data_IF_859843980753
#
_entry.id   IF_859843980753
#
_cell.length_a   1.000
_cell.length_b   1.000
_cell.length_c   1.000
_cell.angle_alpha   90.00
_cell.angle_beta   90.00
_cell.angle_gamma   90.00
#
_symmetry.space_group_name_H-M   'P 1'
#
loop_
_entity.id
_entity.type
_entity.pdbx_description
1 polymer ?
#
# COMPACT_ATOMS: atom_id res chain seq x y z
N UNK A 1 -4.93 16.84 -7.26
CA UNK A 1 -6.10 16.65 -6.47
C UNK A 1 -5.46 17.35 -5.34
N UNK A 2 -6.63 18.29 -4.47
CA UNK A 2 -5.98 18.77 -3.24
C UNK A 2 -6.43 18.05 -2.31
N UNK A 3 -7.19 16.95 -2.12
CA UNK A 3 -7.57 15.93 -0.94
C UNK A 3 -7.76 14.66 -1.90
N UNK A 4 -7.14 13.35 -1.94
CA UNK A 4 -7.88 12.25 -2.48
C UNK A 4 -7.16 10.93 -1.37
N UNK A 5 -8.05 9.64 -1.55
CA UNK A 5 -7.47 8.73 -0.89
C UNK A 5 -8.41 7.51 -1.30
N UNK A 6 -7.44 5.96 -1.03
CA UNK A 6 -8.09 5.06 -1.75
C UNK A 6 -9.38 4.79 -1.13
N UNK A 7 -10.05 4.45 -2.17
CA UNK A 7 -11.14 4.05 -1.55
C UNK A 7 -11.34 1.99 -1.68
N UNK A 8 -10.35 1.23 -2.94
CA UNK A 8 -10.35 0.09 -2.69
C UNK A 8 -9.65 -0.26 -3.58
N UNK A 9 -8.36 -1.12 -3.52
CA UNK A 9 -7.99 -1.91 -4.07
C UNK A 9 -7.64 -2.92 -4.07
N UNK A 10 -7.63 -3.95 -5.00
CA UNK A 10 -7.51 -5.14 -5.10
C UNK A 10 -5.82 -5.59 -6.21
N UNK A 11 -4.81 -6.16 -5.20
CA UNK A 11 -3.80 -5.74 -6.20
C UNK A 11 -2.84 -7.22 -5.30
N UNK A 12 -1.84 -7.56 -5.79
CA UNK A 12 -0.63 -8.34 -5.19
C UNK A 12 1.04 -7.85 -5.27
N UNK A 13 1.18 -8.48 -4.57
CA UNK A 13 3.13 -8.12 -4.74
C UNK A 13 3.94 -9.13 -4.74
N UNK A 14 5.26 -9.34 -5.79
CA UNK A 14 6.24 -9.71 -5.85
C UNK A 14 7.25 -9.21 -4.80
N UNK A 15 7.09 -8.26 -4.22
CA UNK A 15 8.12 -7.89 -3.36
C UNK A 15 7.36 -6.27 -2.89
N UNK A 16 7.18 -6.66 -1.46
CA UNK A 16 6.92 -4.79 -0.87
C UNK A 16 7.87 -4.53 -0.09
N UNK A 17 8.16 -2.85 0.00
CA UNK A 17 9.23 -2.31 1.06
C UNK A 17 8.02 -1.47 1.91
N UNK A 18 8.44 -2.08 2.92
CA UNK A 18 7.46 -0.87 4.36
C UNK A 18 8.36 -0.63 5.57
N UNK A 19 7.82 0.43 6.13
CA UNK A 19 8.38 0.65 7.41
C UNK A 19 7.39 0.38 8.58
N UNK A 20 7.92 -0.65 9.46
CA UNK A 20 6.94 -0.87 10.40
C UNK A 20 6.65 -0.09 11.75
N UNK A 21 5.62 0.01 12.55
CA UNK A 21 5.22 1.16 13.55
C UNK A 21 6.73 1.11 14.32
N UNK A 22 6.77 2.59 14.66
CA UNK A 22 8.13 2.88 15.37
C UNK A 22 9.19 2.48 14.90
N UNK A 23 9.27 2.06 13.72
CA UNK A 23 10.77 1.68 13.32
C UNK A 23 11.25 3.14 12.20
N UNK A 24 12.75 3.44 12.47
CA UNK A 24 12.86 4.05 11.19
C UNK A 24 13.48 4.15 10.01
N UNK A 25 14.13 2.35 9.89
CA UNK A 25 14.42 1.83 8.77
C UNK A 25 13.12 1.22 7.87
N UNK A 26 13.27 1.14 6.74
CA UNK A 26 12.23 0.36 6.34
C UNK A 26 13.06 -1.33 5.67
N UNK A 27 11.97 -2.41 5.65
CA UNK A 27 12.42 -3.85 5.59
C UNK A 27 11.69 -4.25 3.81
N UNK A 28 12.91 -4.75 2.89
CA UNK A 28 11.95 -5.53 1.93
C UNK A 28 11.51 -6.88 2.00
N UNK A 29 10.57 -6.93 1.99
CA UNK A 29 9.85 -8.39 1.58
C UNK A 29 9.62 -8.80 0.03
N UNK A 30 10.35 -10.23 0.18
CA UNK A 30 10.10 -10.64 -1.36
C UNK A 30 9.29 -12.45 -1.61
N UNK A 31 8.43 -12.54 -2.34
CA UNK A 31 7.68 -13.74 -2.15
C UNK A 31 6.25 -13.19 -3.23
N UNK A 32 5.59 -14.28 -3.10
CA UNK A 32 4.00 -13.96 -3.62
C UNK A 32 3.05 -13.43 -2.25
N UNK A 33 2.37 -12.49 -2.26
CA UNK A 33 1.57 -11.48 -1.96
C UNK A 33 0.53 -11.21 -2.03
N UNK A 34 -0.73 -11.23 -1.70
CA UNK A 34 -2.01 -10.80 -1.94
C UNK A 34 -2.02 -9.56 -1.10
N UNK A 35 -2.76 -8.24 -1.70
CA UNK A 35 -3.09 -7.48 -0.77
C UNK A 35 -4.35 -7.46 -0.82
N UNK A 36 -4.58 -7.37 1.01
CA UNK A 36 -6.06 -7.38 1.37
C UNK A 36 -6.63 -5.68 1.43
N UNK A 37 -5.64 -4.78 1.39
CA UNK A 37 -6.10 -3.48 1.37
C UNK A 37 -4.79 -2.72 1.44
N UNK A 38 -5.11 -1.20 0.87
CA UNK A 38 -4.10 -0.52 0.55
C UNK A 38 -5.69 0.90 1.65
N UNK A 39 -4.87 1.34 2.40
CA UNK A 39 -5.82 3.04 2.83
C UNK A 39 -4.55 3.96 3.22
N UNK A 40 -5.28 5.15 2.70
CA UNK A 40 -4.29 6.31 3.16
C UNK A 40 -4.72 7.22 2.19
N UNK A 41 -4.04 8.44 2.26
CA UNK A 41 -3.81 9.80 1.52
C UNK A 41 -3.42 9.98 0.36
N UNK A 42 -3.99 10.62 -0.94
CA UNK A 42 -2.75 10.96 -1.60
C UNK A 42 -2.83 12.52 -2.10
N UNK A 43 -2.16 13.17 -2.43
CA UNK A 43 -2.01 14.64 -2.75
C UNK A 43 -0.95 15.23 -3.83
N UNK A 44 -1.01 16.27 -3.53
CA UNK A 44 0.02 16.81 -5.10
C UNK A 44 1.34 16.89 -4.39
N UNK A 45 0.82 16.84 -2.55
CA UNK A 45 2.50 17.48 -1.42
C UNK A 45 3.27 15.57 -1.55
N UNK A 46 2.51 14.94 -1.58
CA UNK A 46 2.62 13.45 -0.85
C UNK A 46 1.70 12.40 -0.77
N UNK A 47 1.83 11.50 -0.39
CA UNK A 47 1.31 9.91 -0.70
C UNK A 47 1.53 9.57 0.93
N UNK A 48 0.56 9.11 1.87
CA UNK A 48 0.53 8.77 2.92
C UNK A 48 -0.21 7.37 2.72
N UNK A 49 0.49 6.41 2.35
CA UNK A 49 -0.68 5.14 2.16
C UNK A 49 0.24 3.76 3.20
N UNK A 50 -0.73 3.24 3.57
CA UNK A 50 -0.57 1.89 4.98
C UNK A 50 -1.27 0.99 4.01
N UNK A 51 -1.01 -0.34 4.25
CA UNK A 51 -1.33 -1.50 3.67
C UNK A 51 -1.61 -2.63 4.46
N UNK A 52 -2.18 -3.79 3.98
CA UNK A 52 -2.14 -5.26 4.64
C UNK A 52 -1.51 -6.29 3.56
N UNK A 53 -1.52 -7.44 3.42
CA UNK A 53 -0.87 -8.30 2.65
C UNK A 53 -1.00 -9.94 3.33
N UNK A 54 -1.23 -11.17 2.52
CA UNK A 54 -1.35 -12.42 3.15
C UNK A 54 -0.35 -12.94 2.28
N UNK A 55 0.41 -13.39 3.09
CA UNK A 55 1.53 -14.75 2.13
C UNK A 55 0.44 -15.93 2.48
N UNK A 56 1.02 -16.74 1.27
CA UNK A 56 0.41 -18.14 1.22
C UNK A 56 0.28 -18.69 2.18
N UNK A 57 0.20 -18.77 3.41
CA UNK A 57 -0.44 -19.45 4.68
C UNK A 57 -1.21 -18.93 5.31
N UNK A 58 -1.52 -17.41 4.65
CA UNK A 58 -2.61 -17.11 5.14
C UNK A 58 -2.13 -16.01 6.24
N UNK A 59 -0.83 -15.34 6.71
CA UNK A 59 -0.69 -14.41 7.31
C UNK A 59 -0.64 -13.51 7.12
N UNK A 60 -1.10 -12.61 7.93
CA UNK A 60 -1.39 -11.09 7.42
C UNK A 60 -0.52 -10.57 7.88
N UNK A 61 0.20 -9.49 7.22
CA UNK A 61 1.22 -8.31 7.27
C UNK A 61 0.85 -7.04 7.10
N UNK A 62 1.07 -5.94 7.58
CA UNK A 62 0.91 -4.75 7.47
C UNK A 62 1.84 -3.60 7.76
N UNK A 63 2.23 -2.56 7.66
CA UNK A 63 3.20 -1.34 7.73
C UNK A 63 2.74 -0.33 6.39
N UNK A 64 3.44 0.58 6.96
CA UNK A 64 3.60 2.35 6.25
C UNK A 64 3.94 1.70 4.59
N UNK A 65 3.49 1.87 3.28
CA UNK A 65 4.18 1.50 2.30
C UNK A 65 5.35 2.47 1.85
N UNK A 66 6.45 2.05 1.16
CA UNK A 66 7.61 2.75 0.77
C UNK A 66 7.80 2.36 -0.46
N UNK A 67 9.07 3.23 -0.99
CA UNK A 67 9.20 2.89 -2.55
C UNK A 67 9.54 1.67 -2.66
N UNK A 68 9.89 0.91 -3.94
CA UNK A 68 10.52 -0.14 -4.61
C UNK A 68 9.76 -1.33 -3.68
N UNK A 69 8.12 -1.13 -4.25
CA UNK A 69 7.29 -2.14 -4.41
C UNK A 69 6.85 -2.88 -5.58
N UNK A 70 6.71 -3.76 -5.70
CA UNK A 70 6.85 -3.99 -7.27
C UNK A 70 5.50 -5.36 -7.50
N UNK A 71 4.38 -4.49 -8.08
CA UNK A 71 3.08 -5.16 -8.26
C UNK A 71 3.05 -6.86 -8.63
N UNK A 72 2.75 -8.02 -8.71
CA UNK A 72 2.80 -9.06 -9.45
C UNK A 72 1.87 -9.39 -10.51
N UNK A 73 0.85 -9.07 -10.50
CA UNK A 73 -0.08 -9.38 -11.99
C UNK A 73 -0.62 -8.45 -12.46
N UNK A 74 -1.25 -7.56 -11.53
CA UNK A 74 -2.34 -6.18 -11.46
C UNK A 74 -2.47 -5.48 -10.30
N UNK A 75 -3.18 -4.51 -10.23
CA UNK A 75 -3.51 -3.64 -9.36
C UNK A 75 -4.54 -2.52 -9.80
N UNK A 76 -5.62 -3.18 -9.14
CA UNK A 76 -7.06 -2.77 -9.54
C UNK A 76 -7.54 -1.31 -8.21
N UNK A 77 -7.16 -0.22 -8.99
CA UNK A 77 -7.39 1.49 -7.51
C UNK A 77 -7.89 1.82 -8.15
N UNK A 78 -9.01 2.61 -6.77
CA UNK A 78 -10.03 3.29 -7.10
C UNK A 78 -10.05 4.87 -6.25
N UNK A 79 -9.40 5.50 -6.92
CA UNK A 79 -9.36 6.63 -5.87
C UNK A 79 -10.51 7.75 -6.01
N UNK A 80 -10.47 8.02 -4.58
CA UNK A 80 -11.83 8.99 -4.77
C UNK A 80 -10.86 10.62 -4.19
N UNK A 81 -11.49 11.32 -4.71
CA UNK A 81 -11.00 12.48 -4.94
C UNK A 81 -12.17 14.32 -4.52
N UNK A 82 -11.34 14.95 -3.60
CA UNK A 82 -12.23 16.23 -3.39
C UNK A 82 -11.49 17.33 -3.77
N UNK A 83 -12.44 18.61 -3.94
CA UNK A 83 -11.91 19.38 -4.34
C UNK A 83 -11.90 20.81 -3.26
N UNK A 84 -12.80 20.09 -2.06
CA UNK A 84 -13.67 21.27 -0.93
C UNK A 84 -12.17 21.39 0.00
N UNK A 85 -11.37 21.40 0.00
CA UNK A 85 -9.95 21.42 0.95
C UNK A 85 -8.85 22.59 0.00
#
# INVERSE_FOLDING_TARGET
MQAGWISTCVSSFTQYNQRLANQQSSKNSFGYFEIFSHTGMVSVNGLHLNFSVSDSTGKTIGGLLVDSSVIYTIAEIVILTSNAF
#
